data_IF_628686477070
#
_entry.id   IF_628686477070
#
_cell.length_a   1.000
_cell.length_b   1.000
_cell.length_c   1.000
_cell.angle_alpha   90.00
_cell.angle_beta   90.00
_cell.angle_gamma   90.00
#
_symmetry.space_group_name_H-M   'P 1'
#
loop_
_entity.id
_entity.type
_entity.pdbx_description
1 polymer ?
#
# COMPACT_ATOMS: atom_id res chain seq x y z
N UNK A 1 -21.88 -9.07 12.86
CA UNK A 1 -21.24 -8.67 11.69
C UNK A 1 -19.70 -7.43 11.94
N UNK A 2 -19.20 -7.73 11.03
CA UNK A 2 -17.83 -7.11 11.03
C UNK A 2 -17.08 -5.83 10.97
N UNK A 3 -16.19 -5.35 12.38
CA UNK A 3 -16.22 -4.08 12.44
C UNK A 3 -14.57 -4.15 12.00
N UNK A 4 -14.47 -3.09 10.79
CA UNK A 4 -12.69 -2.45 10.22
C UNK A 4 -12.84 -1.46 10.81
N UNK A 5 -11.16 -1.32 11.64
CA UNK A 5 -10.53 -0.27 11.56
C UNK A 5 -9.12 -0.27 10.63
N UNK A 6 -8.52 0.91 10.25
CA UNK A 6 -7.74 1.28 9.54
C UNK A 6 -7.08 2.09 9.97
N UNK A 7 -5.30 2.25 10.25
CA UNK A 7 -5.14 2.72 11.19
C UNK A 7 -3.65 2.82 9.38
N UNK A 8 -2.74 4.29 8.88
CA UNK A 8 -1.89 4.76 7.93
C UNK A 8 -0.85 4.26 9.18
N UNK A 9 0.24 3.12 8.23
CA UNK A 9 1.66 3.12 8.92
C UNK A 9 2.37 3.74 8.22
N UNK A 10 2.35 4.16 7.32
CA UNK A 10 3.41 5.37 6.27
C UNK A 10 3.80 6.37 6.62
N UNK A 11 3.03 7.16 7.66
CA UNK A 11 3.38 8.67 7.62
C UNK A 11 4.91 8.18 7.94
N UNK A 12 5.31 9.80 7.84
CA UNK A 12 7.12 9.60 7.91
C UNK A 12 7.33 8.87 7.71
N UNK A 13 7.95 7.40 7.10
CA UNK A 13 8.75 6.79 6.66
C UNK A 13 8.99 6.70 5.58
N UNK A 14 8.72 7.65 4.19
CA UNK A 14 9.00 7.72 3.19
C UNK A 14 8.65 7.15 2.46
N UNK A 15 7.57 6.79 2.30
CA UNK A 15 6.98 5.55 1.27
C UNK A 15 6.25 6.28 -0.03
N UNK A 16 6.14 6.01 -1.15
CA UNK A 16 5.54 6.32 -2.40
C UNK A 16 4.09 6.11 -2.01
N UNK A 17 3.90 4.97 -1.33
CA UNK A 17 2.26 4.58 -0.98
C UNK A 17 1.81 5.05 0.27
N UNK A 18 0.50 5.43 0.25
CA UNK A 18 -0.09 4.95 1.68
C UNK A 18 -0.67 3.28 1.99
N UNK A 19 0.10 3.00 2.93
CA UNK A 19 -0.12 1.93 3.64
C UNK A 19 -1.21 1.87 4.69
N UNK A 20 -2.32 1.06 4.69
CA UNK A 20 -3.02 0.96 5.85
C UNK A 20 -3.10 -0.69 6.20
N UNK A 21 -2.51 -0.22 7.71
CA UNK A 21 -3.28 -1.66 8.55
C UNK A 21 -4.49 -1.70 9.00
N UNK A 22 -5.04 -2.88 8.29
CA UNK A 22 -6.42 -3.14 7.95
C UNK A 22 -6.73 -3.92 9.78
N UNK A 23 -7.49 -3.47 10.83
CA UNK A 23 -7.74 -5.14 11.67
C UNK A 23 -9.49 -4.95 11.85
N UNK A 24 -9.20 -6.30 11.61
CA UNK A 24 -11.18 -7.03 11.34
C UNK A 24 -11.63 -7.48 12.53
N UNK A 25 -12.61 -7.26 13.04
CA UNK A 25 -13.11 -7.82 14.40
C UNK A 25 -14.51 -8.24 13.83
N UNK A 26 -14.20 -9.62 14.29
CA UNK A 26 -15.76 -10.05 13.89
C UNK A 26 -17.05 -9.79 15.23
N UNK A 27 -18.12 -8.72 15.38
CA UNK A 27 -19.25 -8.89 16.51
C UNK A 27 -18.80 -10.28 17.66
N UNK A 28 -19.16 -11.52 16.82
CA UNK A 28 -19.83 -12.56 17.68
C UNK A 28 -18.63 -13.17 18.03
N UNK A 29 -17.57 -12.86 18.08
CA UNK A 29 -16.05 -13.84 18.57
C UNK A 29 -15.50 -13.32 19.70
N UNK A 30 -16.11 -13.83 20.81
CA UNK A 30 -14.84 -13.61 21.99
C UNK A 30 -13.97 -13.75 22.48
N UNK A 31 -13.24 -14.10 21.56
CA UNK A 31 -12.10 -14.56 21.86
C UNK A 31 -10.96 -13.71 20.75
N UNK A 32 -10.23 -13.00 21.48
CA UNK A 32 -8.78 -12.19 20.33
C UNK A 32 -8.50 -13.16 19.17
N UNK A 33 -8.76 -14.22 19.31
CA UNK A 33 -7.99 -15.14 18.24
C UNK A 33 -8.80 -14.96 17.02
N UNK A 34 -10.25 -14.29 17.15
CA UNK A 34 -11.02 -13.71 15.52
C UNK A 34 -10.13 -12.33 15.38
N UNK A 35 -9.10 -12.20 15.24
CA UNK A 35 -8.77 -10.71 14.90
C UNK A 35 -7.89 -10.66 14.03
N UNK A 36 -8.27 -10.49 12.49
CA UNK A 36 -7.67 -10.52 11.42
C UNK A 36 -6.36 -9.30 11.11
N UNK A 37 -5.40 -9.09 10.96
CA UNK A 37 -4.60 -7.92 10.48
C UNK A 37 -4.75 -8.23 8.89
N UNK A 38 -4.55 -6.81 8.35
CA UNK A 38 -4.19 -7.21 6.80
C UNK A 38 -3.50 -6.13 5.94
N UNK A 39 -3.17 -5.29 5.05
CA UNK A 39 -2.41 -4.38 4.39
C UNK A 39 -3.09 -4.04 3.08
N UNK A 40 -3.58 -2.68 3.56
CA UNK A 40 -4.15 -1.96 2.35
C UNK A 40 -2.98 -1.20 1.58
N UNK A 41 -2.52 -1.44 0.61
CA UNK A 41 -1.29 0.00 0.08
C UNK A 41 -2.16 0.37 -1.18
N UNK A 42 -2.59 1.60 -0.59
CA UNK A 42 -2.55 2.44 -1.90
C UNK A 42 -1.49 3.47 -2.22
N UNK A 43 -1.16 3.47 -3.98
CA UNK A 43 -0.38 4.06 -4.73
C UNK A 43 -0.54 5.58 -3.87
N UNK A 44 0.71 5.88 -3.52
CA UNK A 44 0.62 7.80 -3.07
C UNK A 44 0.92 8.61 -4.01
N UNK A 45 -0.13 8.51 -4.87
CA UNK A 45 -0.54 10.09 -5.42
C UNK A 45 -0.61 11.21 -5.22
N UNK A 46 -1.75 10.99 -3.94
CA UNK A 46 -2.05 12.28 -2.82
C UNK A 46 -0.82 12.38 -1.85
N UNK A 47 -0.25 11.63 -1.56
CA UNK A 47 1.08 11.85 -0.40
C UNK A 47 1.77 12.03 -0.99
N UNK A 48 2.41 12.11 -2.47
CA UNK A 48 3.34 12.85 -3.42
C UNK A 48 2.80 14.05 -3.82
N UNK A 49 1.29 14.22 -3.90
CA UNK A 49 0.99 15.68 -3.93
C UNK A 49 1.44 16.43 -2.73
N UNK A 50 0.45 16.40 -1.94
CA UNK A 50 0.77 16.91 -0.95
C UNK A 50 2.51 17.30 -0.22
N UNK A 51 3.25 16.32 -0.32
CA UNK A 51 4.58 16.74 0.05
C UNK A 51 5.31 17.58 -0.89
N UNK A 52 5.12 17.55 -2.05
CA UNK A 52 5.37 18.28 -3.36
C UNK A 52 5.01 19.82 -2.57
N UNK A 53 3.65 19.92 -2.01
CA UNK A 53 2.77 21.27 -1.85
C UNK A 53 3.44 21.65 -0.58
N UNK A 54 4.10 21.24 0.36
CA UNK A 54 4.41 21.59 1.48
C UNK A 54 5.96 22.06 1.23
N UNK A 55 6.76 21.69 0.47
CA UNK A 55 7.70 21.76 -0.01
C UNK A 55 8.00 22.86 -1.08
N UNK A 56 6.90 23.63 -1.40
CA UNK A 56 6.77 24.65 -2.63
C UNK A 56 7.45 24.22 -3.72
N UNK A 57 7.68 23.30 -4.12
CA UNK A 57 8.18 22.57 -5.71
C UNK A 57 7.47 21.55 -5.74
N UNK A 58 6.31 21.91 -6.94
CA UNK A 58 4.97 21.46 -7.39
C UNK A 58 5.54 20.87 -8.75
N UNK A 59 7.32 20.83 -8.95
CA UNK A 59 7.67 20.34 -10.37
C UNK A 59 7.23 19.13 -10.43
N UNK A 60 7.31 18.51 -9.57
CA UNK A 60 7.19 16.93 -9.39
C UNK A 60 5.62 16.47 -10.05
N UNK A 61 5.09 17.39 -9.75
CA UNK A 61 3.59 17.42 -9.65
C UNK A 61 3.14 17.93 -11.35
N UNK A 62 3.58 18.52 -11.84
CA UNK A 62 3.30 19.79 -13.06
C UNK A 62 4.09 18.76 -14.22
N UNK A 63 4.84 17.50 -14.16
CA UNK A 63 5.61 16.65 -14.75
C UNK A 63 4.58 15.86 -14.91
N UNK A 64 3.87 15.69 -15.61
CA UNK A 64 2.43 14.55 -16.19
C UNK A 64 3.21 13.27 -16.58
N UNK A 65 4.83 13.62 -16.82
CA UNK A 65 5.35 12.10 -16.90
C UNK A 65 5.57 11.53 -15.49
N UNK A 66 5.90 12.11 -14.61
CA UNK A 66 5.89 11.80 -13.40
C UNK A 66 4.70 10.89 -12.36
N UNK A 67 4.11 11.30 -12.98
CA UNK A 67 2.26 10.67 -12.25
C UNK A 67 2.03 9.43 -13.10
N UNK A 68 2.86 9.67 -15.12
CA UNK A 68 2.64 8.46 -15.15
C UNK A 68 3.50 7.04 -14.51
N UNK A 69 4.99 7.70 -14.38
CA UNK A 69 5.74 6.72 -13.93
C UNK A 69 5.32 6.25 -12.36
N UNK A 70 4.58 7.04 -11.53
CA UNK A 70 3.64 6.28 -10.74
C UNK A 70 2.47 5.15 -10.91
N UNK A 71 1.75 5.68 -11.88
CA UNK A 71 1.08 4.69 -12.21
C UNK A 71 1.55 3.48 -12.89
N UNK A 72 2.83 3.34 -13.66
CA UNK A 72 3.10 2.14 -14.16
C UNK A 72 3.89 1.46 -13.01
N UNK A 73 3.94 2.45 -12.13
CA UNK A 73 5.24 1.66 -10.98
C UNK A 73 3.80 0.50 -10.02
N UNK A 74 2.49 1.10 -9.96
CA UNK A 74 1.99 0.46 -9.33
C UNK A 74 1.05 -0.97 -10.16
N UNK A 75 0.93 -0.31 -11.64
CA UNK A 75 0.45 -1.54 -12.94
C UNK A 75 1.97 -3.04 -12.95
N UNK A 76 3.14 -2.64 -12.97
CA UNK A 76 3.79 -3.59 -12.59
C UNK A 76 4.08 -4.13 -11.22
N UNK A 77 3.72 -3.71 -9.87
CA UNK A 77 3.33 -4.22 -8.44
C UNK A 77 2.11 -5.07 -8.78
N UNK A 78 0.84 -4.63 -9.60
CA UNK A 78 -0.29 -5.60 -9.63
C UNK A 78 0.36 -6.94 -10.82
N UNK A 79 0.53 -6.75 -11.75
CA UNK A 79 1.13 -8.02 -12.52
C UNK A 79 2.01 -8.54 -11.94
N UNK A 80 3.02 -8.07 -11.21
CA UNK A 80 4.00 -9.16 -10.56
C UNK A 80 2.81 -9.91 -9.76
N UNK A 81 2.29 -9.36 -8.90
CA UNK A 81 1.77 -10.60 -7.69
C UNK A 81 0.39 -10.91 -8.18
N UNK A 82 -0.18 -10.81 -9.64
CA UNK A 82 -1.11 -11.43 -10.09
C UNK A 82 -0.43 -12.49 -10.82
N UNK A 83 0.05 -12.21 -12.18
CA UNK A 83 1.17 -13.57 -12.90
C UNK A 83 2.41 -13.82 -13.10
N UNK A 84 3.19 -13.63 -11.67
CA UNK A 84 4.68 -13.54 -11.68
C UNK A 84 4.58 -14.14 -10.25
N UNK A 85 4.52 -13.69 -9.21
CA UNK A 85 4.13 -14.54 -8.33
C UNK A 85 3.37 -16.14 -7.94
N UNK A 86 2.43 -16.10 -8.50
CA UNK A 86 1.85 -17.62 -8.28
C UNK A 86 3.05 -18.41 -9.07
N UNK A 87 3.70 -18.21 -9.53
CA UNK A 87 4.70 -19.45 -10.43
C UNK A 87 6.08 -19.51 -9.78
N UNK A 88 6.27 -18.17 -8.56
CA UNK A 88 7.66 -18.51 -7.56
C UNK A 88 7.65 -19.14 -6.54
N UNK A 89 8.33 -20.32 -6.97
CA UNK A 89 8.69 -20.76 -5.33
C UNK A 89 9.78 -20.09 -3.71
N UNK A 90 8.93 -19.04 -3.91
CA UNK A 90 9.24 -18.25 -2.53
C UNK A 90 8.40 -17.77 -1.96
N UNK A 91 8.44 -17.53 -0.36
CA UNK A 91 8.27 -16.82 0.44
C UNK A 91 7.26 -15.16 0.18
N UNK A 92 5.93 -15.15 0.22
CA UNK A 92 5.56 -14.04 -0.20
C UNK A 92 4.27 -13.51 0.39
N UNK A 93 3.89 -12.26 0.49
CA UNK A 93 2.32 -12.10 1.38
C UNK A 93 1.44 -12.87 0.73
N UNK A 94 0.31 -13.20 0.88
CA UNK A 94 -0.65 -13.22 0.56
C UNK A 94 -1.58 -12.68 0.06
N UNK A 95 -1.74 -12.13 -1.23
CA UNK A 95 -2.43 -11.39 -1.96
C UNK A 95 -3.75 -11.66 -1.79
N UNK A 96 -4.48 -10.78 -1.59
CA UNK A 96 -6.62 -11.25 -1.58
C UNK A 96 -7.19 -10.13 -3.26
N UNK A 97 -6.48 -8.91 -2.96
CA UNK A 97 -7.20 -8.58 -4.36
C UNK A 97 -5.96 -7.55 -4.75
N UNK A 98 -6.03 -7.20 -6.30
CA UNK A 98 -5.13 -6.12 -6.96
C UNK A 98 -6.38 -5.45 -7.26
N UNK A 99 -6.27 -3.87 -7.40
CA UNK A 99 -6.98 -3.37 -8.26
C UNK A 99 -5.90 -2.28 -8.89
N UNK A 100 -5.81 -1.75 -10.59
CA UNK A 100 -5.33 -0.81 -11.11
C UNK A 100 -6.32 0.38 -10.23
N UNK A 101 -5.81 1.55 -10.99
CA UNK A 101 -6.64 2.78 -11.16
C UNK A 101 -7.25 3.16 -12.10
N UNK A 102 -8.29 3.53 -11.54
CA UNK A 102 -9.28 3.27 -13.51
C UNK A 102 -9.49 4.97 -13.15
N UNK A 103 -10.22 5.18 -14.40
CA UNK A 103 -10.94 6.81 -14.88
C UNK A 103 -11.58 7.19 -14.21
N UNK A 104 -12.28 6.48 -13.38
CA UNK A 104 -14.23 6.56 -12.61
C UNK A 104 -14.02 7.20 -11.09
N UNK A 105 -12.56 6.94 -10.20
CA UNK A 105 -12.29 7.53 -9.18
C UNK A 105 -11.50 6.71 -7.91
N UNK A 106 -11.52 5.12 -8.49
CA UNK A 106 -10.83 4.92 -7.30
C UNK A 106 -9.36 4.86 -7.50
N UNK A 107 -8.71 5.40 -6.58
CA UNK A 107 -7.01 4.70 -6.48
C UNK A 107 -6.96 3.79 -6.50
N UNK A 108 -5.93 2.99 -7.46
CA UNK A 108 -5.67 1.96 -7.42
C UNK A 108 -5.22 1.20 -6.08
N UNK A 109 -5.28 -0.15 -5.78
CA UNK A 109 -4.91 -0.39 -4.52
C UNK A 109 -4.59 -2.32 -4.47
N UNK A 110 -3.58 -2.70 -3.52
CA UNK A 110 -3.39 -3.87 -3.72
C UNK A 110 -3.67 -4.15 -1.72
N UNK A 111 -4.56 -5.40 -1.34
CA UNK A 111 -5.46 -6.09 -0.42
C UNK A 111 -4.18 -7.13 -0.40
N UNK A 112 -3.22 -7.23 1.14
CA UNK A 112 -2.14 -8.22 1.25
C UNK A 112 -2.37 -8.78 2.56
N UNK A 113 -1.63 -9.60 3.01
CA UNK A 113 -1.34 -10.36 4.33
C UNK A 113 -0.48 -9.20 5.11
N UNK A 114 -0.51 -9.26 6.42
CA UNK A 114 0.31 -8.44 7.18
C UNK A 114 0.99 -8.87 7.60
N UNK A 115 2.34 -9.03 7.27
CA UNK A 115 4.02 -9.69 7.62
C UNK A 115 4.65 -8.69 8.61
N UNK A 116 4.02 -7.71 9.27
CA UNK A 116 4.82 -6.93 10.08
C UNK A 116 5.29 -7.28 11.23
N UNK A 117 4.55 -8.66 11.86
CA UNK A 117 5.22 -9.63 12.86
C UNK A 117 6.37 -10.45 12.32
N UNK A 118 6.43 -10.71 11.59
CA UNK A 118 7.58 -11.27 10.95
C UNK A 118 9.00 -10.49 10.22
N UNK A 119 8.24 -9.44 9.53
CA UNK A 119 9.55 -8.68 8.95
C UNK A 119 9.63 -7.18 9.53
N UNK A 120 10.58 -6.29 9.08
CA UNK A 120 10.44 -5.05 9.24
C UNK A 120 10.20 -3.86 7.70
N UNK A 121 9.69 -2.86 7.91
CA UNK A 121 9.68 -2.09 7.10
C UNK A 121 11.17 -1.22 6.58
N UNK A 122 12.02 -1.33 5.36
CA UNK A 122 12.71 -0.29 5.01
C UNK A 122 12.29 0.92 4.57
N UNK A 123 12.27 1.84 5.16
CA UNK A 123 12.28 3.04 4.42
C UNK A 123 12.89 3.95 3.29
N UNK A 124 12.40 4.44 2.46
CA UNK A 124 13.31 5.03 1.28
C UNK A 124 14.16 5.68 1.74
N UNK A 125 14.12 6.69 2.88
CA UNK A 125 15.58 7.64 2.93
C UNK A 125 16.23 7.50 3.97
N UNK A 126 15.73 5.94 4.51
CA UNK A 126 17.02 5.14 5.77
C UNK A 126 18.35 5.04 4.64
N UNK A 127 18.71 5.99 4.45
CA UNK A 127 20.17 6.02 3.98
C UNK A 127 21.44 5.16 4.86
N UNK A 128 21.97 3.97 5.07
CA UNK A 128 23.11 3.80 5.84
C UNK A 128 24.03 4.75 6.43
N UNK A 129 24.04 4.46 8.03
CA UNK A 129 25.51 4.77 8.49
C UNK A 129 25.84 3.60 8.77
#
# INVERSE_FOLDING_TARGET
MAIIEAFDVSVGKGFASEILRCIIKFEDSESSADVYATILKIPGFEAMKEAAAKNGDTSFLDNSENLKNLETVHECECDFYENLAPILDVPLPKVYKTLLKSSESADGCIHMEDLTLRGRTLPLFENNN
#
